data_IF_233800258652
#
_entry.id   IF_233800258652
#
_cell.length_a   1.000
_cell.length_b   1.000
_cell.length_c   1.000
_cell.angle_alpha   90.00
_cell.angle_beta   90.00
_cell.angle_gamma   90.00
#
_symmetry.space_group_name_H-M   'P 1'
#
loop_
_entity.id
_entity.type
_entity.pdbx_description
1 polymer ?
#
# COMPACT_ATOMS: atom_id res chain seq x y z
N UNK A 1 -1.85 -11.74 -31.65
CA UNK A 1 -1.44 -11.06 -29.58
C UNK A 1 -2.45 -10.56 -28.80
N UNK A 2 -2.60 -11.41 -27.78
CA UNK A 2 -3.71 -11.49 -26.45
C UNK A 2 -3.67 -10.48 -26.16
N UNK A 3 -4.58 -9.89 -26.42
CA UNK A 3 -5.13 -8.37 -26.05
C UNK A 3 -4.67 -8.11 -24.06
N UNK A 4 -3.67 -7.27 -24.02
CA UNK A 4 -3.45 -7.13 -22.72
C UNK A 4 -4.47 -6.91 -21.74
N UNK A 5 -5.01 -7.98 -20.53
CA UNK A 5 -6.04 -7.42 -20.09
C UNK A 5 -5.93 -5.73 -19.04
N UNK A 6 -6.31 -4.77 -19.62
CA UNK A 6 -6.44 -3.88 -18.65
C UNK A 6 -7.40 -4.22 -18.01
N UNK A 7 -7.05 -3.52 -16.58
CA UNK A 7 -8.08 -3.97 -15.34
C UNK A 7 -9.48 -3.16 -15.21
N UNK A 8 -10.84 -3.46 -15.44
CA UNK A 8 -11.75 -3.13 -15.51
C UNK A 8 -11.76 -1.44 -14.92
N UNK A 9 -12.33 -0.31 -15.72
CA UNK A 9 -12.29 0.94 -15.00
C UNK A 9 -12.39 0.71 -13.44
N UNK A 10 -13.75 0.32 -13.06
CA UNK A 10 -13.61 0.63 -11.71
C UNK A 10 -12.94 -0.14 -10.84
N UNK A 11 -12.14 -1.40 -11.10
CA UNK A 11 -11.06 -1.92 -10.27
C UNK A 11 -9.74 -0.92 -10.77
N UNK A 12 -9.78 -0.27 -11.45
CA UNK A 12 -8.88 0.77 -11.95
C UNK A 12 -9.04 1.78 -10.53
N UNK A 13 -9.89 2.24 -10.61
CA UNK A 13 -10.27 3.68 -9.72
C UNK A 13 -10.16 3.43 -8.57
N UNK A 14 -11.03 2.44 -7.96
CA UNK A 14 -10.22 1.77 -6.42
C UNK A 14 -8.54 1.61 -6.38
N UNK A 15 -8.18 0.92 -7.41
CA UNK A 15 -6.51 1.01 -7.14
C UNK A 15 -6.00 2.17 -6.88
N UNK A 16 -6.42 3.40 -7.38
CA UNK A 16 -5.53 4.22 -8.05
C UNK A 16 -5.96 5.35 -6.29
N UNK A 17 -7.51 5.15 -6.14
CA UNK A 17 -8.14 5.82 -4.59
C UNK A 17 -7.52 4.95 -3.54
N UNK A 18 -6.68 3.74 -3.31
CA UNK A 18 -5.56 3.27 -2.58
C UNK A 18 -4.24 3.96 -2.63
N UNK A 19 -3.56 4.45 -3.82
CA UNK A 19 -2.26 4.49 -3.70
C UNK A 19 -2.45 6.40 -3.42
N UNK A 20 -3.80 6.78 -3.81
CA UNK A 20 -4.11 8.57 -3.22
C UNK A 20 -4.26 8.30 -1.80
N UNK A 21 -4.86 7.36 -1.01
CA UNK A 21 -4.76 6.88 0.30
C UNK A 21 -4.11 6.65 1.45
N UNK A 22 -3.06 6.50 0.21
CA UNK A 22 -1.85 5.60 0.94
C UNK A 22 -1.08 6.00 2.19
N UNK A 23 -0.57 7.36 1.96
CA UNK A 23 0.19 8.50 2.90
C UNK A 23 -0.80 8.20 4.57
N UNK A 24 -1.88 8.73 4.63
CA UNK A 24 -3.10 8.76 5.52
C UNK A 24 -2.75 7.24 6.27
N UNK A 25 -3.24 6.08 5.38
CA UNK A 25 -2.82 4.56 6.40
C UNK A 25 -1.62 4.64 6.65
N UNK A 26 -0.74 4.80 5.98
CA UNK A 26 0.65 4.35 6.64
C UNK A 26 0.81 5.50 7.83
N UNK A 27 0.26 6.11 7.73
CA UNK A 27 -0.13 7.45 9.40
C UNK A 27 -0.56 6.81 10.28
N UNK A 28 -2.01 6.19 10.20
CA UNK A 28 -3.01 5.73 11.16
C UNK A 28 -2.36 4.66 11.73
N UNK A 29 -1.73 3.60 10.54
CA UNK A 29 -1.37 2.51 11.08
C UNK A 29 -0.31 2.76 12.14
N UNK A 30 0.84 3.66 11.38
CA UNK A 30 1.88 3.82 12.61
C UNK A 30 1.62 4.03 13.68
N UNK A 31 0.58 5.41 13.80
CA UNK A 31 0.26 6.02 15.06
C UNK A 31 -0.70 5.28 16.17
N UNK A 32 -1.92 3.91 15.61
CA UNK A 32 -2.20 3.08 16.14
C UNK A 32 -1.06 1.75 16.41
N UNK A 33 -0.20 1.39 15.97
CA UNK A 33 0.99 0.46 16.84
C UNK A 33 1.92 1.33 17.80
N UNK A 34 1.90 2.67 17.41
CA UNK A 34 2.85 3.17 18.65
C UNK A 34 1.86 3.32 19.94
N UNK A 35 0.40 3.79 19.96
CA UNK A 35 -0.61 3.36 20.68
C UNK A 35 -0.31 2.40 21.65
N UNK A 36 -0.40 0.88 21.09
CA UNK A 36 -0.29 -0.02 21.53
C UNK A 36 1.37 -0.55 22.12
N UNK A 37 2.06 0.03 21.14
CA UNK A 37 3.59 -0.12 22.01
C UNK A 37 3.52 0.86 23.22
N UNK A 38 3.71 1.99 23.58
CA UNK A 38 3.55 3.51 23.95
C UNK A 38 2.60 2.99 25.18
N UNK A 39 1.46 1.92 25.00
CA UNK A 39 0.51 2.13 26.11
C UNK A 39 1.20 1.43 27.61
N UNK A 40 1.84 2.02 28.26
CA UNK A 40 1.81 1.16 29.53
C UNK A 40 0.78 0.85 30.45
N UNK A 41 0.61 -0.42 30.29
CA UNK A 41 0.02 -0.44 31.54
C UNK A 41 0.36 0.23 33.14
N UNK A 42 0.17 1.08 33.20
CA UNK A 42 0.51 2.13 34.72
C UNK A 42 0.64 0.68 35.44
N UNK A 43 1.53 0.23 36.05
CA UNK A 43 1.99 -1.18 37.14
C UNK A 43 2.85 0.31 37.87
N UNK A 44 2.13 1.07 39.16
CA UNK A 44 2.68 1.82 39.97
C UNK A 44 2.24 3.40 39.68
N UNK A 45 0.91 4.17 40.20
CA UNK A 45 0.94 4.66 41.47
C UNK A 45 -0.33 5.40 41.26
N UNK A 46 -0.79 4.76 42.89
CA UNK A 46 -1.91 5.66 43.61
C UNK A 46 -3.26 4.60 43.25
N UNK A 47 -3.75 3.73 44.02
CA UNK A 47 -4.83 2.16 44.38
C UNK A 47 -5.98 3.50 44.21
N UNK A 48 -7.10 3.17 43.49
CA UNK A 48 -8.35 2.78 44.33
C UNK A 48 -8.60 1.41 44.27
N UNK A 49 -9.11 0.72 44.95
CA UNK A 49 -9.83 -0.24 44.91
C UNK A 49 -11.48 -0.15 44.08
N UNK A 50 -11.39 -0.69 42.92
CA UNK A 50 -12.81 -1.09 42.45
C UNK A 50 -12.41 -2.13 41.45
N UNK A 51 -13.07 -3.34 41.98
CA UNK A 51 -13.45 -4.03 39.94
C UNK A 51 -14.09 -3.52 39.48
N UNK A 52 -13.79 -2.66 38.70
CA UNK A 52 -13.97 -2.82 36.86
C UNK A 52 -12.88 -3.49 35.92
N UNK A 53 -14.19 -3.90 35.11
CA UNK A 53 -13.33 -4.90 33.87
C UNK A 53 -12.65 -4.36 33.05
N UNK A 54 -11.74 -3.73 32.96
CA UNK A 54 -11.01 -3.36 32.44
C UNK A 54 -10.81 -4.60 31.62
N UNK A 55 -11.25 -4.62 30.22
CA UNK A 55 -10.86 -5.36 29.07
C UNK A 55 -9.43 -6.19 29.31
N UNK A 56 -9.10 -7.50 30.27
CA UNK A 56 -7.84 -7.82 29.87
C UNK A 56 -7.70 -9.39 29.79
N UNK A 57 -7.88 -9.20 28.28
CA UNK A 57 -7.82 -10.57 27.70
C UNK A 57 -6.32 -10.07 26.42
N UNK A 58 -6.35 -9.07 25.75
CA UNK A 58 -5.23 -9.68 24.76
C UNK A 58 -4.46 -8.95 24.64
N UNK A 59 -3.15 -9.63 24.48
CA UNK A 59 -1.49 -9.42 24.53
C UNK A 59 -1.30 -8.15 23.78
N UNK A 60 -0.30 -7.17 24.11
CA UNK A 60 -0.02 -6.57 22.72
C UNK A 60 0.20 -7.10 21.35
N UNK A 61 0.85 -8.58 21.41
CA UNK A 61 0.64 -9.18 20.00
C UNK A 61 -0.64 -9.50 19.95
N UNK A 62 -1.79 -9.90 20.22
CA UNK A 62 -2.72 -9.99 19.87
C UNK A 62 -3.95 -7.96 19.15
N UNK A 63 -3.33 -7.25 19.58
CA UNK A 63 -3.68 -6.19 19.21
C UNK A 63 -3.17 -5.78 17.65
N UNK A 64 -1.61 -6.08 18.28
CA UNK A 64 -1.01 -5.64 16.82
C UNK A 64 -1.23 -6.49 15.68
N UNK A 65 -1.69 -8.00 15.74
CA UNK A 65 -2.30 -8.67 14.55
C UNK A 65 -3.59 -8.33 14.62
N UNK A 66 -4.68 -7.80 15.45
CA UNK A 66 -5.60 -7.23 15.16
C UNK A 66 -5.78 -6.22 14.09
N UNK A 67 -4.68 -4.93 14.86
CA UNK A 67 -4.24 -3.59 13.80
C UNK A 67 -3.72 -4.23 11.96
N UNK A 68 -3.19 -5.84 11.81
CA UNK A 68 -3.24 -6.00 10.28
C UNK A 68 -4.15 -6.30 10.01
N UNK A 69 -5.43 -6.65 10.02
CA UNK A 69 -6.57 -7.04 9.57
C UNK A 69 -7.62 -5.91 9.39
N UNK A 70 -7.31 -4.75 9.46
CA UNK A 70 -8.22 -4.05 9.42
C UNK A 70 -8.01 -3.50 8.09
N UNK A 71 -9.47 -2.97 7.67
CA UNK A 71 -8.97 -2.95 6.62
C UNK A 71 -8.61 -1.99 5.43
N UNK A 72 -7.96 -0.38 5.93
CA UNK A 72 -7.65 0.14 5.62
C UNK A 72 -6.05 -0.56 5.84
N UNK A 73 -5.44 -1.06 6.76
CA UNK A 73 -4.37 -1.71 6.88
C UNK A 73 -4.02 -2.58 5.36
N UNK A 74 -5.01 -3.71 4.98
CA UNK A 74 -4.84 -4.42 3.94
C UNK A 74 -4.61 -3.51 2.53
N UNK A 75 -5.35 -2.50 2.65
CA UNK A 75 -5.16 -1.27 2.04
C UNK A 75 -3.86 -1.20 1.45
N UNK A 76 -3.32 -0.48 2.64
CA UNK A 76 -1.66 0.41 2.75
C UNK A 76 -1.24 -0.92 2.43
N UNK A 77 -1.35 -2.34 2.86
CA UNK A 77 -0.12 -3.16 2.38
C UNK A 77 -0.25 -3.54 0.88
N UNK A 78 -1.70 -3.30 0.19
CA UNK A 78 -1.48 -4.18 -1.19
C UNK A 78 -0.89 -3.22 -1.98
N UNK A 79 -0.30 -1.97 -1.73
CA UNK A 79 -0.07 -0.81 -1.82
C UNK A 79 1.87 -0.65 -1.45
N UNK A 80 2.13 -1.12 -0.40
CA UNK A 80 3.44 -1.85 0.11
C UNK A 80 3.49 -2.86 -0.93
N UNK A 81 2.73 -3.85 -1.12
CA UNK A 81 3.23 -5.02 -1.96
C UNK A 81 3.37 -4.49 -3.96
N UNK A 82 3.11 -3.81 -3.95
CA UNK A 82 2.95 -2.99 -5.32
C UNK A 82 4.19 -2.40 -5.38
N UNK A 83 4.36 -1.21 -4.43
CA UNK A 83 5.95 -0.70 -4.17
C UNK A 83 6.99 -1.73 -4.36
N UNK A 84 7.15 -3.04 -3.65
CA UNK A 84 7.98 -3.77 -3.57
C UNK A 84 8.55 -4.85 -4.96
N UNK A 85 6.91 -5.16 -5.39
CA UNK A 85 7.40 -5.30 -6.97
C UNK A 85 7.80 -4.25 -8.31
N UNK A 86 7.67 -3.00 -7.47
CA UNK A 86 7.59 -1.95 -8.75
C UNK A 86 9.52 -1.92 -8.96
N UNK A 87 9.76 -1.90 -10.35
CA UNK A 87 11.22 -2.00 -10.86
C UNK A 87 12.03 -2.94 -10.44
N UNK A 88 11.65 -4.22 -9.89
CA UNK A 88 12.57 -5.13 -9.62
C UNK A 88 12.94 -5.61 -10.86
N UNK A 89 13.00 -5.59 -11.68
CA UNK A 89 13.92 -5.43 -13.12
C UNK A 89 15.30 -4.54 -12.83
N UNK A 90 15.22 -3.40 -12.38
CA UNK A 90 15.73 -2.40 -12.39
C UNK A 90 17.01 -2.24 -11.41
N UNK A 91 18.20 -2.80 -11.85
CA UNK A 91 19.68 -2.32 -11.27
C UNK A 91 19.75 -0.92 -10.35
N UNK A 92 19.27 -0.38 -10.75
CA UNK A 92 19.80 0.99 -10.11
C UNK A 92 18.43 1.57 -9.16
N UNK A 93 18.91 1.12 -8.06
CA UNK A 93 17.63 1.75 -6.89
C UNK A 93 17.39 3.12 -6.88
N UNK A 94 17.69 4.10 -7.25
CA UNK A 94 17.15 5.51 -7.58
C UNK A 94 16.51 5.64 -8.67
N UNK A 95 16.84 5.10 -9.97
CA UNK A 95 15.94 4.77 -10.41
C UNK A 95 14.50 4.18 -10.40
N UNK A 96 14.58 2.65 -9.59
CA UNK A 96 13.55 2.16 -9.63
C UNK A 96 12.63 3.29 -8.26
N UNK A 97 13.51 4.09 -7.22
CA UNK A 97 12.90 4.70 -6.45
C UNK A 97 12.03 6.11 -7.10
N UNK A 98 12.57 6.62 -8.35
CA UNK A 98 11.95 7.51 -8.89
C UNK A 98 11.22 6.61 -9.92
N UNK A 99 10.99 5.94 -10.67
CA UNK A 99 9.55 5.45 -11.31
C UNK A 99 8.65 5.01 -10.10
N UNK A 100 8.74 4.42 -8.72
CA UNK A 100 8.22 4.66 -7.74
C UNK A 100 7.37 5.61 -7.58
N UNK A 101 7.20 6.84 -7.16
CA UNK A 101 7.43 8.09 -6.84
C UNK A 101 6.87 8.91 -7.96
N UNK A 102 7.04 8.50 -8.96
CA UNK A 102 6.19 9.06 -10.05
C UNK A 102 5.10 8.56 -10.34
N UNK A 103 4.85 6.88 -10.56
CA UNK A 103 3.86 6.49 -10.39
C UNK A 103 2.98 6.95 -9.36
N UNK A 104 3.03 7.13 -7.84
CA UNK A 104 2.24 7.30 -7.19
C UNK A 104 2.04 8.79 -6.89
N UNK A 105 2.83 9.94 -7.71
CA UNK A 105 2.41 11.21 -8.16
C UNK A 105 1.54 11.43 -9.26
N UNK A 106 1.86 10.30 -9.75
CA UNK A 106 0.74 10.19 -11.42
C UNK A 106 -0.50 10.01 -11.05
N UNK A 107 -0.79 9.09 -9.45
CA UNK A 107 -2.34 8.91 -9.10
C UNK A 107 -2.84 9.98 -8.34
N UNK A 108 -1.96 10.93 -7.77
CA UNK A 108 -2.42 11.59 -7.13
C UNK A 108 -3.51 12.63 -7.97
N UNK A 109 -3.03 13.27 -9.31
CA UNK A 109 -3.88 13.95 -10.51
C UNK A 109 -3.48 14.22 -11.87
N UNK A 110 -4.06 13.97 -12.47
CA UNK A 110 -3.81 14.15 -14.11
C UNK A 110 -3.31 15.48 -14.63
N UNK A 111 -3.71 16.77 -13.80
CA UNK A 111 -3.35 17.88 -14.35
C UNK A 111 -1.85 18.13 -13.67
N UNK A 112 -1.79 18.03 -12.10
CA UNK A 112 -0.52 18.62 -11.27
C UNK A 112 0.41 17.61 -12.19
N UNK A 113 0.50 16.68 -11.59
CA UNK A 113 1.11 15.27 -11.93
C UNK A 113 0.74 14.29 -13.47
N UNK A 114 0.97 15.27 -14.35
CA UNK A 114 0.53 14.63 -16.06
C UNK A 114 1.84 13.56 -16.55
N UNK A 115 1.84 12.72 -16.62
CA UNK A 115 2.72 11.95 -17.17
C UNK A 115 3.72 12.11 -18.31
N UNK A 116 3.63 13.49 -19.25
CA UNK A 116 4.96 14.17 -19.54
C UNK A 116 5.26 14.83 -18.84
N UNK A 117 5.32 15.48 -17.50
CA UNK A 117 6.02 16.31 -16.64
C UNK A 117 6.74 14.83 -15.58
N UNK A 118 6.72 14.01 -15.90
CA UNK A 118 7.25 13.30 -14.77
C UNK A 118 8.78 12.10 -15.81
N UNK A 119 10.12 12.54 -15.69
CA UNK A 119 11.00 12.02 -16.47
C UNK A 119 11.90 11.26 -15.62
N UNK A 120 11.90 10.32 -16.16
CA UNK A 120 13.25 9.38 -14.99
C UNK A 120 13.61 9.01 -16.12
N UNK A 121 15.02 8.83 -16.01
CA UNK A 121 16.42 8.49 -16.83
C UNK A 121 16.05 6.99 -17.40
N UNK A 122 16.25 6.74 -18.59
CA UNK A 122 16.22 5.34 -19.33
C UNK A 122 14.57 4.86 -19.38
N UNK A 123 13.73 5.80 -18.81
CA UNK A 123 12.30 5.26 -18.78
C UNK A 123 11.46 6.32 -19.84
N UNK A 124 11.07 5.70 -20.88
CA UNK A 124 10.39 6.23 -21.95
C UNK A 124 8.83 6.35 -21.27
N UNK A 125 7.81 7.57 -21.76
CA UNK A 125 6.49 7.72 -21.15
C UNK A 125 5.81 6.23 -21.70
N UNK A 126 6.03 5.52 -22.55
CA UNK A 126 5.44 4.48 -22.91
C UNK A 126 5.28 3.45 -21.82
N UNK A 127 7.08 2.98 -21.47
CA UNK A 127 7.20 2.19 -20.28
C UNK A 127 6.95 2.44 -18.99
N UNK A 128 6.76 3.77 -18.77
CA UNK A 128 6.16 4.37 -17.42
C UNK A 128 4.65 3.97 -17.57
N UNK A 129 3.89 4.03 -18.73
CA UNK A 129 2.53 3.89 -19.00
C UNK A 129 1.86 2.49 -18.18
N UNK A 130 3.19 1.27 -19.17
CA UNK A 130 2.80 0.07 -19.04
C UNK A 130 3.18 -0.41 -17.13
N UNK A 131 4.36 0.19 -17.15
CA UNK A 131 4.91 -0.08 -15.14
C UNK A 131 3.37 0.75 -14.36
N UNK A 132 3.39 1.54 -14.53
CA UNK A 132 1.72 2.34 -13.75
C UNK A 132 0.59 1.13 -14.02
N UNK A 133 0.43 0.45 -15.34
CA UNK A 133 -0.30 -0.11 -15.46
C UNK A 133 -0.30 -1.50 -14.64
N UNK A 134 0.96 -2.34 -14.36
CA UNK A 134 1.27 -3.29 -13.52
C UNK A 134 1.40 -3.03 -11.99
N UNK A 135 1.53 -1.45 -11.93
CA UNK A 135 1.32 -1.52 -10.57
C UNK A 135 0.29 -1.50 -9.98
N UNK A 136 -0.93 -1.08 -10.50
CA UNK A 136 -2.10 -0.89 -10.08
C UNK A 136 -2.65 -2.38 -10.25
N UNK A 137 -2.37 -3.45 -11.06
CA UNK A 137 -2.84 -4.78 -11.44
C UNK A 137 -2.27 -5.79 -10.05
N UNK A 138 -1.08 -5.18 -9.96
CA UNK A 138 -0.15 -5.80 -8.55
C UNK A 138 -1.26 -5.49 -7.22
N UNK A 139 -1.86 -4.02 -7.08
CA UNK A 139 -2.91 -3.69 -6.34
C UNK A 139 -3.91 -4.63 -6.38
N UNK A 140 -4.80 -4.69 -7.29
CA UNK A 140 -5.76 -5.46 -7.69
C UNK A 140 -5.92 -6.81 -7.50
N UNK A 141 -4.41 -7.83 -7.39
CA UNK A 141 -3.85 -9.17 -7.49
C UNK A 141 -4.12 -9.09 -5.86
N UNK A 142 -3.25 -8.30 -4.81
CA UNK A 142 -3.26 -8.53 -3.69
C UNK A 142 -4.54 -8.25 -2.75
N UNK A 143 -5.57 -7.78 -3.89
CA UNK A 143 -6.99 -7.22 -2.79
C UNK A 143 -8.05 -8.65 -3.49
N UNK A 144 -7.37 -9.30 -4.25
CA UNK A 144 -8.48 -10.47 -4.79
C UNK A 144 -9.57 -9.84 -5.60
N UNK A 145 -9.22 -8.49 -6.26
CA UNK A 145 -9.74 -7.92 -7.66
C UNK A 145 -9.50 -8.63 -8.67
N UNK A 146 -7.83 -9.39 -9.30
CA UNK A 146 -7.92 -9.87 -10.16
C UNK A 146 -6.93 -11.08 -10.16
N UNK A 147 -6.81 -12.24 -10.70
CA UNK A 147 -6.41 -13.27 -10.84
C UNK A 147 -5.33 -13.05 -11.39
N UNK A 148 -4.19 -13.97 -10.64
CA UNK A 148 -2.71 -13.55 -11.00
C UNK A 148 -2.64 -14.23 -12.55
N UNK A 149 -2.29 -13.21 -13.47
CA UNK A 149 -2.50 -14.12 -14.50
C UNK A 149 -1.11 -15.22 -14.63
N UNK A 150 -1.39 -16.35 -14.61
CA UNK A 150 -0.33 -17.75 -14.43
C UNK A 150 0.77 -17.19 -15.49
N UNK A 151 2.12 -17.40 -15.69
CA UNK A 151 2.94 -17.25 -16.28
C UNK A 151 2.60 -18.45 -17.21
N UNK A 152 2.14 -18.80 -18.21
CA UNK A 152 1.60 -19.68 -19.32
C UNK A 152 3.40 -19.68 -19.39
N UNK A 153 3.71 -20.30 -18.97
CA UNK A 153 5.13 -21.51 -19.54
C UNK A 153 4.93 -22.07 -20.36
N UNK A 154 4.75 -21.93 -21.95
CA UNK A 154 4.70 -22.95 -22.59
C UNK A 154 6.18 -24.19 -22.94
#
# INVERSE_FOLDING_TARGET
MSKKATLPYDVRLECIAYVRGYPRRVRAYREARAEILGGTHGATEGMPTGSGAGRPAESKAEQLAAIERWPETQKMLAVEYAIDRCGRDIGSDTIRRQLIYGIMRNCQGKHKYARNRIVIPGISERTFSRRKEQFLYDIAIYCGFAEKVGTNSA
#
